data_IF_275352584816
#
_entry.id   IF_275352584816
#
_cell.length_a   1.000
_cell.length_b   1.000
_cell.length_c   1.000
_cell.angle_alpha   90.00
_cell.angle_beta   90.00
_cell.angle_gamma   90.00
#
_symmetry.space_group_name_H-M   'P 1'
#
loop_
_entity.id
_entity.type
_entity.pdbx_description
1 polymer ?
#
# COMPACT_ATOMS: atom_id res chain seq x y z
N UNK A 1 9.36 -41.83 -16.55
CA UNK A 1 8.82 -41.16 -15.36
C UNK A 1 7.98 -40.67 -15.37
N UNK A 2 6.99 -40.39 -14.90
CA UNK A 2 6.00 -39.33 -14.95
C UNK A 2 6.32 -37.61 -14.58
N UNK A 3 5.75 -37.25 -15.49
CA UNK A 3 6.02 -35.41 -14.98
C UNK A 3 5.36 -35.12 -14.04
N UNK A 4 4.55 -35.74 -13.75
CA UNK A 4 4.07 -35.08 -12.04
C UNK A 4 3.56 -36.37 -11.80
N UNK A 5 3.75 -36.52 -10.06
CA UNK A 5 3.13 -37.60 -9.17
C UNK A 5 2.31 -37.49 -7.73
N UNK A 6 1.56 -37.27 -7.61
CA UNK A 6 1.02 -37.37 -5.93
C UNK A 6 1.18 -38.40 -5.36
N UNK A 7 1.35 -37.73 -3.75
CA UNK A 7 1.69 -38.56 -2.79
C UNK A 7 0.79 -38.17 -1.45
N UNK A 8 0.25 -39.17 -1.46
CA UNK A 8 -1.07 -39.42 -0.34
C UNK A 8 -0.79 -39.38 1.15
N UNK A 9 0.54 -39.06 1.44
CA UNK A 9 0.80 -38.91 2.73
C UNK A 9 0.77 -37.79 3.39
N UNK A 10 1.13 -36.84 2.25
CA UNK A 10 1.28 -35.56 2.60
C UNK A 10 0.59 -34.03 1.65
N UNK A 11 -0.14 -35.44 0.82
CA UNK A 11 -1.30 -34.49 0.36
C UNK A 11 -0.51 -33.63 -0.97
N UNK A 12 0.71 -33.44 -1.06
CA UNK A 12 1.61 -32.67 -2.34
C UNK A 12 1.76 -33.43 -3.50
N UNK A 13 1.56 -32.20 -5.17
CA UNK A 13 1.94 -32.53 -5.45
C UNK A 13 3.67 -32.77 -5.79
N UNK A 14 3.92 -32.96 -6.66
CA UNK A 14 5.79 -33.09 -7.22
C UNK A 14 5.88 -32.84 -8.75
N UNK A 15 6.62 -32.27 -9.22
CA UNK A 15 6.94 -32.13 -10.73
C UNK A 15 8.48 -32.61 -10.95
N UNK A 16 8.75 -33.05 -11.49
CA UNK A 16 9.61 -33.85 -12.29
C UNK A 16 10.84 -32.74 -12.97
N UNK A 17 11.49 -32.67 -12.06
CA UNK A 17 12.85 -31.53 -12.78
C UNK A 17 14.13 -32.12 -12.61
N UNK A 18 14.68 -32.82 -13.80
CA UNK A 18 16.15 -33.16 -14.01
C UNK A 18 15.62 -34.68 -13.48
N UNK A 19 16.51 -35.18 -12.54
CA UNK A 19 16.48 -36.42 -11.98
C UNK A 19 15.76 -36.22 -10.45
N UNK A 20 14.90 -35.28 -10.65
CA UNK A 20 14.62 -35.16 -8.57
C UNK A 20 13.02 -34.50 -9.26
N UNK A 21 12.32 -35.19 -7.92
CA UNK A 21 10.73 -34.62 -8.15
C UNK A 21 11.05 -33.52 -6.91
N UNK A 22 9.94 -32.25 -7.47
CA UNK A 22 10.15 -31.18 -6.71
C UNK A 22 8.81 -31.13 -6.32
N UNK A 23 8.21 -30.59 -5.03
CA UNK A 23 6.95 -30.52 -4.28
C UNK A 23 6.51 -29.23 -4.99
N UNK A 24 4.66 -29.43 -5.56
CA UNK A 24 4.38 -28.32 -6.67
C UNK A 24 3.77 -27.44 -5.27
N UNK A 25 4.89 -26.60 -4.71
CA UNK A 25 4.44 -25.55 -3.62
C UNK A 25 3.70 -24.01 -3.84
N UNK A 26 2.50 -23.83 -3.67
CA UNK A 26 1.60 -23.08 -3.96
C UNK A 26 1.36 -22.40 -2.92
N UNK A 27 1.79 -20.63 -2.71
CA UNK A 27 1.32 -19.83 -1.69
C UNK A 27 0.11 -19.33 -1.92
N UNK A 28 -0.45 -19.72 -0.55
CA UNK A 28 -2.32 -19.32 -0.77
C UNK A 28 -2.27 -17.97 -1.63
N UNK A 29 -2.65 -17.93 -2.32
CA UNK A 29 -2.77 -16.55 -3.43
C UNK A 29 -3.35 -15.40 -2.26
N UNK A 30 -2.64 -14.45 -1.82
CA UNK A 30 -2.99 -13.03 -1.15
C UNK A 30 -4.15 -12.55 -1.85
N UNK A 31 -5.80 -13.07 -2.17
CA UNK A 31 -6.65 -12.75 -2.39
C UNK A 31 -6.88 -12.08 -3.49
N UNK A 32 -6.00 -10.64 -3.48
CA UNK A 32 -5.85 -9.30 -4.13
C UNK A 32 -4.16 -9.06 -4.33
N UNK A 33 -3.57 -9.42 -5.28
CA UNK A 33 -2.43 -8.69 -5.62
C UNK A 33 -3.13 -7.40 -6.32
N UNK A 34 -2.74 -6.46 -5.19
CA UNK A 34 -3.19 -5.02 -5.80
C UNK A 34 -2.08 -4.29 -5.41
N UNK A 35 -1.36 -3.54 -7.01
CA UNK A 35 -0.05 -2.75 -6.84
C UNK A 35 -0.30 -1.94 -5.46
N UNK A 36 0.61 -1.92 -4.65
CA UNK A 36 0.77 -1.17 -3.47
C UNK A 36 1.16 1.07 -4.27
N UNK A 37 0.40 1.33 -3.53
CA UNK A 37 0.35 2.93 -3.79
C UNK A 37 1.42 3.71 -3.01
N UNK A 38 1.58 4.69 -3.46
CA UNK A 38 3.20 5.60 -2.70
C UNK A 38 2.93 5.74 -1.08
N UNK A 39 1.57 5.58 -0.65
CA UNK A 39 1.43 5.32 0.52
C UNK A 39 1.92 4.69 1.36
N UNK A 40 1.00 3.07 1.21
CA UNK A 40 1.59 1.90 1.38
C UNK A 40 3.06 1.66 1.55
N UNK A 41 3.52 2.13 0.36
CA UNK A 41 5.08 2.05 -0.18
C UNK A 41 5.30 2.74 0.94
N UNK A 42 5.51 3.93 1.58
CA UNK A 42 6.13 5.01 2.36
C UNK A 42 6.01 4.07 3.96
N UNK A 43 5.00 3.51 4.47
CA UNK A 43 4.22 2.86 5.48
C UNK A 43 5.11 1.44 5.94
N UNK A 44 5.57 0.93 4.59
CA UNK A 44 6.05 -0.57 4.13
C UNK A 44 7.61 0.15 4.72
N UNK A 45 8.07 0.86 4.28
CA UNK A 45 9.48 1.17 4.34
C UNK A 45 9.75 1.74 6.38
N UNK A 46 8.68 2.54 6.86
CA UNK A 46 8.61 2.67 8.21
C UNK A 46 8.58 1.45 9.39
N UNK A 47 7.64 0.79 8.35
CA UNK A 47 7.82 -0.65 9.28
C UNK A 47 8.91 -1.63 9.41
N UNK A 48 9.49 -1.72 7.95
CA UNK A 48 10.96 -2.10 8.10
C UNK A 48 12.05 -2.00 8.80
N UNK A 49 12.21 -0.26 9.29
CA UNK A 49 12.90 0.75 9.28
C UNK A 49 12.72 0.70 11.25
N UNK A 50 11.60 0.71 11.34
CA UNK A 50 10.88 1.22 13.05
C UNK A 50 10.32 0.24 13.64
N UNK A 51 9.37 -0.92 12.73
CA UNK A 51 8.41 -1.70 13.48
C UNK A 51 9.13 -3.04 13.02
N UNK A 52 9.89 -3.53 13.00
CA UNK A 52 10.68 -4.78 12.20
C UNK A 52 9.75 -6.00 12.72
N UNK A 53 9.58 -6.49 13.72
CA UNK A 53 8.38 -6.89 14.62
C UNK A 53 7.18 -7.30 14.28
N UNK A 54 6.31 -6.31 13.26
CA UNK A 54 4.94 -6.43 13.16
C UNK A 54 5.37 -6.20 11.50
N UNK A 55 6.03 -5.80 10.96
CA UNK A 55 6.73 -6.21 9.49
C UNK A 55 6.96 -7.47 9.23
N UNK A 56 7.20 -8.72 10.18
CA UNK A 56 7.72 -10.00 9.97
C UNK A 56 6.56 -10.65 9.87
N UNK A 57 5.80 -10.07 11.06
CA UNK A 57 4.35 -10.58 11.52
C UNK A 57 3.48 -10.76 10.31
N UNK A 58 3.39 -9.98 9.35
CA UNK A 58 2.35 -9.69 8.52
C UNK A 58 3.04 -10.02 7.19
N UNK A 59 3.92 -10.24 7.19
CA UNK A 59 5.08 -10.70 5.91
C UNK A 59 4.95 -12.67 5.97
N UNK A 60 5.12 -12.66 7.48
CA UNK A 60 4.76 -14.26 7.90
C UNK A 60 3.26 -15.26 7.42
N UNK A 61 2.59 -14.60 7.74
CA UNK A 61 1.15 -14.31 7.79
C UNK A 61 0.16 -14.25 6.34
N UNK A 62 1.22 -13.79 5.38
CA UNK A 62 0.56 -13.77 4.13
C UNK A 62 -0.16 -12.35 4.06
N UNK A 63 -0.43 -11.39 4.93
CA UNK A 63 -1.33 -10.05 5.36
C UNK A 63 -0.60 -9.21 4.72
N UNK A 64 0.51 -8.93 3.95
CA UNK A 64 1.24 -7.53 4.27
C UNK A 64 0.31 -6.86 2.83
N UNK A 65 0.22 -7.10 2.41
CA UNK A 65 -0.28 -6.53 0.88
C UNK A 65 -1.55 -5.91 0.81
N UNK A 66 -2.54 -6.66 1.56
CA UNK A 66 -4.28 -6.32 1.86
C UNK A 66 -3.61 -4.99 3.07
N UNK A 67 -2.64 -5.25 4.05
CA UNK A 67 -2.66 -4.31 4.91
C UNK A 67 -2.07 -2.62 4.21
N UNK A 68 -1.26 -2.95 3.49
CA UNK A 68 -0.50 -1.91 2.93
C UNK A 68 -1.79 -1.39 1.99
N UNK A 69 -2.85 -1.99 1.11
CA UNK A 69 -3.49 -1.43 0.49
C UNK A 69 -4.38 -0.97 1.14
N UNK A 70 -4.82 -1.28 2.16
CA UNK A 70 -6.00 -0.83 3.38
C UNK A 70 -5.02 1.02 3.38
N UNK A 71 -3.96 0.94 4.49
CA UNK A 71 -3.03 1.75 4.34
C UNK A 71 -3.10 3.08 3.49
N UNK A 72 -3.23 2.63 2.10
CA UNK A 72 -3.19 3.54 1.20
C UNK A 72 -4.21 3.89 0.45
N UNK A 73 -5.28 3.34 0.92
CA UNK A 73 -6.51 3.80 0.74
C UNK A 73 -7.52 5.07 1.93
N UNK A 74 -6.70 4.69 3.06
CA UNK A 74 -7.13 5.36 4.08
C UNK A 74 -6.29 6.64 3.71
N UNK A 75 -5.45 6.60 3.44
CA UNK A 75 -4.25 7.89 3.42
C UNK A 75 -5.08 8.79 2.02
N UNK A 76 -5.23 7.99 1.32
CA UNK A 76 -5.85 8.55 -0.06
C UNK A 76 -7.05 9.45 0.34
N UNK A 77 -7.96 8.86 0.80
CA UNK A 77 -9.07 9.39 1.52
C UNK A 77 -9.09 10.43 1.88
N UNK A 78 -7.75 10.44 3.31
CA UNK A 78 -8.04 11.40 3.91
C UNK A 78 -7.12 12.78 3.37
N UNK A 79 -6.37 12.35 2.42
CA UNK A 79 -6.29 13.33 1.59
C UNK A 79 -7.10 14.32 0.81
N UNK A 80 -7.81 13.74 0.09
CA UNK A 80 -9.25 14.39 -0.51
C UNK A 80 -9.60 15.34 0.29
N UNK A 81 -10.07 14.52 1.52
CA UNK A 81 -10.53 15.07 2.39
C UNK A 81 -9.91 16.34 3.27
N UNK A 82 -9.00 16.14 3.60
CA UNK A 82 -8.05 17.53 4.06
C UNK A 82 -7.93 18.64 3.07
N UNK A 83 -7.58 18.08 2.07
CA UNK A 83 -7.15 19.42 1.17
C UNK A 83 -8.76 19.79 0.52
N UNK A 84 -9.98 19.41 0.41
CA UNK A 84 -10.83 20.11 0.35
C UNK A 84 -11.57 20.77 1.57
N UNK A 85 -10.98 20.26 2.45
CA UNK A 85 -11.88 21.07 3.56
C UNK A 85 -11.01 21.74 4.34
N UNK A 86 -9.57 21.87 3.75
CA UNK A 86 -8.49 23.19 3.93
C UNK A 86 -8.59 24.15 2.77
N UNK A 87 -9.10 23.94 1.37
CA UNK A 87 -9.36 24.58 0.51
C UNK A 87 -10.98 25.96 0.60
N UNK A 88 -11.93 25.08 0.81
CA UNK A 88 -13.12 25.85 1.38
C UNK A 88 -12.77 26.75 2.44
N UNK A 89 -12.03 26.20 3.35
CA UNK A 89 -11.81 26.84 4.76
C UNK A 89 -11.09 28.50 4.13
N UNK A 90 -10.10 28.50 3.17
CA UNK A 90 -9.14 28.87 2.68
C UNK A 90 -9.64 30.12 1.74
N UNK A 91 -10.73 29.41 1.44
CA UNK A 91 -11.25 30.63 -0.07
C UNK A 91 -10.54 30.11 -1.34
N UNK A 92 -10.06 29.43 -1.34
CA UNK A 92 -9.13 28.71 -2.71
C UNK A 92 -9.87 27.88 -3.66
N UNK A 93 -10.79 29.01 -4.27
CA UNK A 93 -11.94 29.08 -5.23
C UNK A 93 -11.29 28.67 -7.07
N UNK A 94 -12.77 28.03 -7.82
CA UNK A 94 -12.43 28.31 -9.21
C UNK A 94 -12.39 29.63 -9.49
N UNK A 95 -13.07 30.53 -8.68
CA UNK A 95 -12.65 31.75 -9.17
C UNK A 95 -10.97 32.49 -9.35
N UNK A 96 -10.64 32.26 -8.14
CA UNK A 96 -9.83 32.38 -7.87
C UNK A 96 -7.87 31.76 -8.44
N UNK A 97 -9.02 30.93 -9.07
CA UNK A 97 -8.22 29.86 -10.10
C UNK A 97 -8.04 30.82 -11.38
N UNK A 98 -9.17 31.48 -11.73
CA UNK A 98 -9.38 32.42 -13.31
C UNK A 98 -8.46 33.60 -13.08
N UNK A 99 -8.72 34.56 -11.68
CA UNK A 99 -8.47 35.76 -11.69
C UNK A 99 -6.98 35.71 -11.74
N UNK A 100 -6.36 34.43 -10.34
CA UNK A 100 -4.79 34.64 -10.74
C UNK A 100 -4.60 33.34 -10.35
N UNK A 101 -4.02 32.57 -11.63
CA UNK A 101 -3.98 30.68 -11.84
C UNK A 101 -1.97 30.61 -10.70
N UNK A 102 -1.33 31.18 -10.48
CA UNK A 102 -0.06 31.32 -10.21
C UNK A 102 -0.38 31.51 -8.79
N UNK A 103 -1.22 31.62 -8.02
CA UNK A 103 -1.36 32.28 -6.90
C UNK A 103 -2.40 31.13 -6.40
N UNK A 104 -2.90 30.99 -6.75
CA UNK A 104 -3.86 29.51 -6.64
C UNK A 104 -2.93 28.12 -6.24
N UNK A 105 -1.81 27.99 -7.44
CA UNK A 105 -1.47 26.85 -7.42
C UNK A 105 -0.58 26.65 -6.29
N UNK A 106 0.26 27.94 -5.85
CA UNK A 106 0.58 28.57 -4.79
C UNK A 106 0.09 27.93 -3.68
N UNK A 107 -1.54 28.51 -3.19
CA UNK A 107 -2.09 27.87 -1.75
C UNK A 107 -2.32 26.22 -2.34
N UNK A 108 -2.84 26.05 -3.18
CA UNK A 108 -3.01 24.54 -3.30
C UNK A 108 -1.81 23.59 -3.18
N UNK A 109 -0.76 24.24 -3.55
CA UNK A 109 0.59 23.12 -2.69
C UNK A 109 0.69 23.43 -1.22
N UNK A 110 0.54 24.55 -0.86
CA UNK A 110 0.55 24.62 0.42
C UNK A 110 -0.21 23.89 0.96
N UNK A 111 -1.50 24.39 1.41
CA UNK A 111 -2.47 22.94 1.37
C UNK A 111 -2.71 21.60 1.26
N UNK A 112 -2.05 21.24 0.31
CA UNK A 112 -1.57 19.61 0.27
C UNK A 112 -0.52 19.26 1.00
N UNK A 113 0.86 20.37 0.99
CA UNK A 113 1.72 20.12 1.94
C UNK A 113 1.46 19.50 3.32
N UNK A 114 0.16 20.96 3.70
CA UNK A 114 -0.13 20.29 5.35
C UNK A 114 -1.01 19.26 5.40
N UNK A 115 -1.89 19.01 4.47
CA UNK A 115 -2.60 17.15 4.43
C UNK A 115 -1.51 16.45 4.46
N UNK A 116 -0.03 16.42 3.44
CA UNK A 116 0.95 15.24 3.95
C UNK A 116 1.30 15.43 5.29
N UNK A 117 1.23 16.30 6.08
CA UNK A 117 2.21 16.18 7.13
C UNK A 117 1.65 15.47 8.70
N UNK A 118 0.07 16.14 8.37
CA UNK A 118 -1.08 15.67 9.04
C UNK A 118 -1.23 13.89 8.80
N UNK A 119 -1.48 13.31 7.69
CA UNK A 119 -1.46 12.10 6.65
C UNK A 119 -0.31 11.00 7.56
N UNK A 120 1.30 11.70 6.99
CA UNK A 120 2.77 11.22 7.83
C UNK A 120 2.33 10.91 9.31
N UNK A 121 1.82 11.93 10.10
CA UNK A 121 2.27 11.90 11.43
C UNK A 121 0.34 11.08 12.10
N UNK A 122 -0.31 10.58 11.53
CA UNK A 122 -1.65 10.17 12.23
C UNK A 122 -1.46 8.61 11.64
N UNK A 123 -1.16 8.32 10.32
CA UNK A 123 -1.24 7.44 9.45
C UNK A 123 0.18 6.11 9.36
N UNK A 124 1.16 7.23 8.68
CA UNK A 124 1.83 6.90 8.22
C UNK A 124 3.22 6.41 8.72
N UNK A 125 3.78 7.29 10.22
CA UNK A 125 5.07 6.99 11.05
C UNK A 125 4.13 6.84 12.50
N UNK A 126 2.91 5.65 12.55
CA UNK A 126 2.97 5.14 13.80
C UNK A 126 2.99 3.81 13.74
#
# INVERSE_FOLDING_TARGET
MDKYIYDERNGLWYELQGDYYIPCLTLPTEKEHKPIGLWGQRHKRYLQEHKRAVYITLLTSGKLNSYLADINEQATNMMFRLVEQMADREGVTKQLKAESPILWIGRMNEIQARAREIIYSELIYT
#
